data_IF_140991753210
#
_entry.id   IF_140991753210
#
_cell.length_a   1.000
_cell.length_b   1.000
_cell.length_c   1.000
_cell.angle_alpha   90.00
_cell.angle_beta   90.00
_cell.angle_gamma   90.00
#
_symmetry.space_group_name_H-M   'P 1'
#
loop_
_entity.id
_entity.type
_entity.pdbx_description
1 polymer ?
#
# COMPACT_ATOMS: atom_id res chain seq x y z
N UNK A 1 22.60 3.19 -5.20
CA UNK A 1 21.05 3.10 -4.49
C UNK A 1 21.41 5.05 -4.04
N UNK A 2 20.27 5.79 -4.20
CA UNK A 2 20.22 7.44 -4.29
C UNK A 2 19.36 7.67 -2.67
N UNK A 3 20.17 8.04 -2.04
CA UNK A 3 18.73 8.01 -0.80
C UNK A 3 18.05 9.55 -0.80
N UNK A 4 17.97 10.04 -1.53
CA UNK A 4 16.57 10.98 -1.91
C UNK A 4 16.08 10.55 -2.67
N UNK A 5 15.62 9.57 -3.35
CA UNK A 5 14.98 9.46 -4.29
C UNK A 5 13.74 8.44 -3.57
N UNK A 6 12.73 8.57 -4.07
CA UNK A 6 11.89 7.31 -3.55
C UNK A 6 11.04 6.75 -5.23
N UNK A 7 10.81 5.75 -5.36
CA UNK A 7 9.58 5.25 -6.57
C UNK A 7 8.19 5.47 -5.87
N UNK A 8 7.67 5.49 -6.91
CA UNK A 8 6.01 6.01 -6.53
C UNK A 8 5.61 4.74 -7.82
N UNK A 9 5.36 3.91 -7.84
CA UNK A 9 4.55 2.99 -8.72
C UNK A 9 3.17 3.22 -8.44
N UNK A 10 1.87 3.10 -9.88
CA UNK A 10 0.96 3.35 -9.50
C UNK A 10 0.67 4.93 -7.96
N UNK A 11 0.73 5.97 -9.44
CA UNK A 11 0.69 6.54 -8.24
C UNK A 11 -0.34 7.82 -8.25
N UNK A 12 -1.31 7.12 -8.96
CA UNK A 12 -3.48 7.85 -8.76
C UNK A 12 -3.16 8.76 -8.84
N UNK A 13 -3.65 9.18 -7.57
CA UNK A 13 -4.03 11.27 -7.42
C UNK A 13 -3.28 11.64 -6.59
N UNK A 14 -1.76 11.41 -6.60
CA UNK A 14 -0.50 11.50 -6.12
C UNK A 14 -0.29 11.35 -4.72
N UNK A 15 -1.59 11.42 -4.01
CA UNK A 15 -1.48 11.68 -2.48
C UNK A 15 0.11 11.06 -1.94
N UNK A 16 0.58 10.39 -1.92
CA UNK A 16 1.82 9.65 -1.31
C UNK A 16 2.89 10.25 -1.98
N UNK A 17 2.63 10.80 -3.38
CA UNK A 17 3.99 11.38 -4.00
C UNK A 17 3.80 13.05 -3.48
N UNK A 18 2.81 13.26 -3.27
CA UNK A 18 2.41 14.54 -2.11
C UNK A 18 3.84 14.91 -0.62
N UNK A 19 2.74 13.58 -0.06
CA UNK A 19 3.84 13.07 0.85
C UNK A 19 5.46 12.77 0.94
N UNK A 20 6.18 12.22 0.24
CA UNK A 20 7.24 11.74 -0.24
C UNK A 20 8.27 13.30 -0.55
N UNK A 21 7.73 14.10 -1.41
CA UNK A 21 7.83 15.73 -2.16
C UNK A 21 7.81 16.44 -0.71
N UNK A 22 6.90 16.69 0.27
CA UNK A 22 6.98 16.97 1.59
C UNK A 22 8.23 16.66 2.37
N UNK A 23 8.68 15.75 2.42
CA UNK A 23 9.70 15.25 3.46
C UNK A 23 10.80 15.53 2.45
N UNK A 24 11.00 16.15 1.58
CA UNK A 24 12.34 16.37 0.67
C UNK A 24 12.95 15.46 -0.55
N UNK A 25 11.93 14.51 -0.28
CA UNK A 25 12.92 13.65 -1.89
C UNK A 25 12.53 13.76 -3.03
N UNK A 26 13.48 13.36 -3.68
CA UNK A 26 12.84 13.54 -4.98
C UNK A 26 12.07 12.11 -5.70
N UNK A 27 11.15 12.47 -6.45
CA UNK A 27 10.57 11.37 -6.60
C UNK A 27 10.27 10.96 -8.52
N UNK A 28 9.89 9.48 -8.29
CA UNK A 28 10.16 9.06 -9.76
C UNK A 28 8.58 8.51 -9.85
N UNK A 29 7.39 8.73 -10.54
CA UNK A 29 6.44 8.29 -10.32
C UNK A 29 5.32 7.64 -11.60
N UNK A 30 5.63 6.62 -11.11
CA UNK A 30 4.79 6.22 -12.70
C UNK A 30 3.18 5.56 -11.88
N UNK A 31 2.60 5.86 -13.13
CA UNK A 31 0.82 6.01 -13.95
C UNK A 31 0.62 5.63 -15.14
N UNK A 32 -0.07 4.27 -15.01
CA UNK A 32 -0.20 4.13 -16.39
C UNK A 32 -1.39 4.82 -17.18
N UNK A 33 -2.40 5.66 -16.17
CA UNK A 33 -3.69 6.30 -16.69
C UNK A 33 -3.30 7.28 -17.03
N UNK A 34 -3.54 8.20 -18.24
CA UNK A 34 -2.98 9.46 -18.82
C UNK A 34 -3.83 10.60 -17.99
N UNK A 35 -4.87 10.05 -17.89
CA UNK A 35 -5.92 11.45 -17.15
C UNK A 35 -5.47 12.18 -15.85
N UNK A 36 -4.54 10.69 -14.95
CA UNK A 36 -4.52 10.64 -13.66
C UNK A 36 -2.39 11.70 -13.96
N UNK A 37 -2.10 11.06 -14.74
CA UNK A 37 -0.49 12.03 -14.90
C UNK A 37 -0.47 12.75 -15.55
N UNK A 38 -1.40 13.74 -16.22
CA UNK A 38 -1.95 15.16 -16.38
C UNK A 38 -2.41 15.93 -15.26
N UNK A 39 -3.53 15.30 -14.86
CA UNK A 39 -4.02 16.03 -13.06
C UNK A 39 -2.68 16.12 -11.97
N UNK A 40 -1.82 15.25 -11.79
CA UNK A 40 -0.59 15.30 -11.12
C UNK A 40 0.37 15.95 -11.59
N UNK A 41 0.21 15.85 -12.95
CA UNK A 41 1.47 17.17 -13.53
C UNK A 41 0.96 18.23 -13.46
N UNK A 42 0.27 18.74 -13.44
CA UNK A 42 -0.50 20.41 -12.95
C UNK A 42 -0.42 20.47 -11.46
N UNK A 43 -0.90 19.34 -10.77
CA UNK A 43 -0.93 19.18 -9.23
C UNK A 43 0.54 20.00 -8.60
N UNK A 44 1.30 19.13 -9.27
CA UNK A 44 2.83 19.48 -9.14
C UNK A 44 3.79 19.92 -9.65
N UNK A 45 2.99 20.80 -11.01
CA UNK A 45 3.84 21.54 -11.82
C UNK A 45 5.28 22.22 -11.11
N UNK A 46 5.45 22.86 -10.31
CA UNK A 46 6.90 23.65 -9.29
C UNK A 46 7.81 22.27 -9.36
N UNK A 47 7.26 21.09 -8.94
CA UNK A 47 7.64 20.31 -8.54
C UNK A 47 8.56 19.30 -9.56
N UNK A 48 7.78 19.31 -10.59
CA UNK A 48 8.18 19.30 -11.97
C UNK A 48 8.59 19.71 -12.73
N UNK A 49 8.95 21.12 -12.89
CA UNK A 49 9.54 22.43 -13.31
C UNK A 49 11.39 22.31 -12.47
N UNK A 50 11.23 21.74 -11.30
CA UNK A 50 12.60 21.86 -10.62
C UNK A 50 12.91 20.88 -10.42
N UNK A 51 12.33 19.72 -11.17
CA UNK A 51 12.83 18.44 -11.11
C UNK A 51 13.22 17.65 -9.85
N UNK A 52 12.51 17.58 -8.99
CA UNK A 52 12.07 16.62 -7.98
C UNK A 52 11.00 15.92 -8.36
N UNK A 53 10.13 15.98 -8.91
CA UNK A 53 8.94 15.23 -9.31
C UNK A 53 9.62 14.60 -11.22
N UNK A 54 9.27 13.48 -11.21
CA UNK A 54 9.22 13.22 -12.64
C UNK A 54 8.15 12.21 -12.71
N UNK A 55 7.14 12.26 -13.77
CA UNK A 55 6.01 11.32 -14.04
C UNK A 55 6.01 10.83 -15.22
N UNK A 56 6.15 9.27 -15.49
CA UNK A 56 6.08 8.55 -16.02
C UNK A 56 5.08 8.14 -16.38
N UNK A 57 4.22 8.77 -17.93
CA UNK A 57 2.87 7.71 -17.93
C UNK A 57 3.33 6.69 -19.02
N UNK A 58 3.47 5.41 -18.23
CA UNK A 58 3.91 4.51 -18.48
C UNK A 58 2.95 3.23 -17.77
N UNK A 59 3.01 2.04 -18.20
CA UNK A 59 2.70 0.74 -17.26
C UNK A 59 4.18 -0.27 -17.35
N UNK A 60 3.71 -0.76 -15.70
CA UNK A 60 4.70 -1.71 -15.74
C UNK A 60 4.31 -3.40 -16.50
N UNK A 61 5.26 -4.07 -16.92
CA UNK A 61 4.76 -5.32 -17.77
C UNK A 61 6.37 -5.96 -17.98
N UNK A 62 6.53 -7.38 -18.24
CA UNK A 62 6.85 -8.23 -18.88
C UNK A 62 8.11 -7.66 -20.09
N UNK A 63 7.33 -7.04 -20.78
CA UNK A 63 7.95 -6.59 -21.75
C UNK A 63 7.78 -4.92 -22.20
N UNK A 64 8.62 -4.52 -22.64
CA UNK A 64 8.08 -3.58 -23.55
C UNK A 64 7.14 -3.50 -24.54
N UNK A 65 6.38 -2.10 -24.79
CA UNK A 65 5.69 -2.16 -25.90
C UNK A 65 4.18 -1.68 -25.94
N UNK A 66 3.07 -1.50 -26.02
CA UNK A 66 1.74 -0.83 -25.74
C UNK A 66 0.70 -2.39 -25.43
N UNK A 67 0.36 -2.15 -24.61
CA UNK A 67 -1.01 -3.11 -24.02
C UNK A 67 -2.41 -2.09 -23.55
N UNK A 68 -3.32 -3.37 -23.57
CA UNK A 68 -4.40 -2.59 -23.39
C UNK A 68 -4.52 -2.88 -21.52
N UNK A 69 -5.39 -1.77 -21.28
CA UNK A 69 -5.10 -1.71 -19.57
C UNK A 69 -6.59 -0.98 -19.62
N UNK A 70 -7.25 -1.36 -18.78
CA UNK A 70 -8.41 -0.78 -18.54
C UNK A 70 -8.60 0.17 -17.18
N UNK A 71 -9.39 1.06 -17.84
CA UNK A 71 -9.88 2.17 -16.81
C UNK A 71 -11.11 2.04 -16.41
N UNK A 72 -11.32 2.27 -14.33
CA UNK A 72 -12.48 2.12 -14.32
C UNK A 72 -12.73 3.41 -14.01
N UNK A 73 -14.16 3.91 -14.02
CA UNK A 73 -14.47 5.05 -14.26
C UNK A 73 -15.14 5.95 -13.29
N UNK A 74 -15.34 4.91 -11.72
CA UNK A 74 -16.14 5.41 -10.41
C UNK A 74 -14.38 5.22 -9.79
N UNK A 75 -13.78 4.14 -9.67
CA UNK A 75 -12.74 4.08 -8.97
C UNK A 75 -11.43 4.02 -9.27
N UNK A 76 -10.84 5.29 -9.57
CA UNK A 76 -9.48 5.21 -10.42
C UNK A 76 -8.56 4.05 -9.94
N UNK A 77 -8.32 3.71 -8.40
CA UNK A 77 -7.39 2.54 -8.32
C UNK A 77 -7.66 1.22 -8.45
N UNK A 78 -9.11 1.00 -8.83
CA UNK A 78 -9.44 -0.16 -9.81
C UNK A 78 -8.90 -0.59 -11.47
N UNK A 79 -8.44 0.56 -11.18
CA UNK A 79 -7.51 0.74 -13.24
C UNK A 79 -6.48 -0.40 -13.38
N UNK A 80 -6.09 -1.56 -14.06
CA UNK A 80 -5.57 -2.61 -14.29
C UNK A 80 -5.04 -2.98 -15.39
N UNK A 81 -4.34 -3.75 -15.30
CA UNK A 81 -4.26 -4.68 -16.69
C UNK A 81 -5.10 -5.68 -17.00
N UNK A 82 -5.79 -6.22 -15.61
CA UNK A 82 -6.47 -7.38 -15.65
C UNK A 82 -8.31 -6.74 -15.71
N UNK A 83 -9.00 -6.76 -16.43
CA UNK A 83 -10.26 -6.78 -16.50
C UNK A 83 -11.35 -7.19 -15.43
N UNK A 84 -11.12 -7.72 -14.79
CA UNK A 84 -12.12 -8.45 -13.74
C UNK A 84 -11.65 -7.14 -12.61
N UNK A 85 -10.53 -7.08 -12.33
CA UNK A 85 -10.15 -5.83 -11.67
C UNK A 85 -10.97 -4.39 -11.81
N UNK A 86 -11.17 -4.08 -13.03
CA UNK A 86 -11.38 -2.32 -13.64
C UNK A 86 -12.59 -2.62 -13.83
N UNK A 87 -13.35 -3.68 -13.39
CA UNK A 87 -15.08 -4.00 -13.11
C UNK A 87 -15.78 -4.42 -12.09
N UNK A 88 -14.65 -4.76 -11.19
CA UNK A 88 -15.49 -4.98 -9.61
C UNK A 88 -16.59 -3.89 -9.73
N UNK A 89 -17.29 -4.95 -8.65
CA UNK A 89 -18.62 -4.36 -8.32
C UNK A 89 -19.45 -3.85 -9.16
N UNK A 90 -19.18 -4.30 -10.69
CA UNK A 90 -20.19 -3.51 -12.06
C UNK A 90 -19.79 -2.25 -12.11
N UNK A 91 -18.75 -1.83 -12.20
CA UNK A 91 -17.66 -0.90 -11.88
C UNK A 91 -17.45 -0.01 -13.76
N UNK A 92 -18.48 0.54 -14.29
CA UNK A 92 -18.06 1.31 -16.02
C UNK A 92 -16.65 0.99 -16.13
N UNK A 93 -16.65 0.64 -17.18
CA UNK A 93 -14.82 0.59 -17.36
C UNK A 93 -14.62 0.80 -18.98
N UNK A 94 -13.35 1.40 -19.10
CA UNK A 94 -13.03 1.20 -20.76
C UNK A 94 -11.54 0.85 -21.02
N UNK A 95 -11.54 0.19 -22.26
CA UNK A 95 -10.13 0.00 -22.93
C UNK A 95 -9.31 1.06 -23.42
N UNK A 96 -7.45 1.13 -23.03
CA UNK A 96 -6.70 2.40 -23.42
C UNK A 96 -6.00 1.25 -23.58
N UNK A 97 -5.09 1.44 -25.20
CA UNK A 97 -3.99 0.78 -25.04
C UNK A 97 -2.96 1.58 -24.59
N UNK A 98 -1.89 1.51 -24.01
CA UNK A 98 -0.65 2.39 -22.91
C UNK A 98 0.34 2.03 -23.46
N UNK A 99 1.80 2.69 -23.70
CA UNK A 99 3.19 2.19 -23.30
C UNK A 99 3.15 1.53 -22.09
N UNK A 100 4.37 0.28 -22.13
CA UNK A 100 4.75 -0.41 -21.22
C UNK A 100 5.96 -0.23 -21.03
N UNK A 101 7.07 -0.52 -19.66
CA UNK A 101 7.70 -0.82 -19.70
C UNK A 101 7.97 -1.77 -18.82
N UNK A 102 9.23 -2.62 -18.67
CA UNK A 102 9.65 -3.52 -17.93
C UNK A 102 10.54 -2.55 -16.43
N UNK A 103 10.31 -2.96 -15.56
CA UNK A 103 10.41 -2.25 -14.19
C UNK A 103 12.50 -1.94 -14.16
N UNK A 104 13.13 -3.14 -14.72
CA UNK A 104 14.16 -2.76 -14.83
C UNK A 104 14.72 -2.02 -15.61
N UNK A 105 14.26 -1.83 -17.09
CA UNK A 105 14.26 -0.66 -17.61
C UNK A 105 14.10 0.63 -16.89
N UNK A 106 13.26 0.88 -16.29
CA UNK A 106 13.26 2.23 -15.63
C UNK A 106 14.62 1.93 -14.84
N UNK A 107 14.44 1.56 -13.65
CA UNK A 107 15.39 1.32 -12.61
C UNK A 107 17.40 1.42 -13.19
N UNK A 108 17.22 0.77 -14.27
CA UNK A 108 18.78 1.04 -15.52
C UNK A 108 18.79 3.01 -15.60
N UNK A 109 17.44 3.32 -16.21
CA UNK A 109 17.66 4.85 -16.55
C UNK A 109 17.72 5.38 -15.35
N UNK A 110 16.87 5.58 -14.29
CA UNK A 110 16.44 6.41 -13.37
C UNK A 110 17.35 5.79 -11.97
N UNK A 111 17.78 4.93 -11.93
CA UNK A 111 18.93 4.90 -10.84
C UNK A 111 17.95 3.91 -9.64
N UNK A 112 18.71 3.39 -8.56
CA UNK A 112 17.71 2.46 -7.40
C UNK A 112 17.42 3.33 -6.22
N UNK A 113 16.20 3.28 -6.11
CA UNK A 113 15.41 4.58 -4.94
C UNK A 113 16.16 3.99 -3.41
N UNK A 114 15.37 4.46 -2.75
CA UNK A 114 15.84 4.31 -1.43
C UNK A 114 14.73 4.02 -0.64
N UNK A 115 13.62 4.25 -1.22
CA UNK A 115 11.99 3.37 -0.96
C UNK A 115 11.69 3.01 -2.26
N UNK A 116 10.58 2.03 -2.94
CA UNK A 116 10.21 1.35 -3.45
C UNK A 116 8.52 0.99 -3.25
N UNK A 117 7.81 2.20 -3.05
CA UNK A 117 6.11 1.93 -3.09
C UNK A 117 5.69 1.58 -4.34
N UNK A 118 5.20 0.34 -4.23
CA UNK A 118 4.61 -0.50 -5.72
C UNK A 118 2.99 -0.47 -4.80
N UNK A 119 1.93 -0.31 -6.02
CA UNK A 119 0.45 -0.50 -5.97
C UNK A 119 -0.14 0.11 -7.23
N UNK A 120 0.50 -1.42 -7.91
CA UNK A 120 -0.64 -1.36 -9.57
C UNK A 120 -1.59 -2.23 -9.78
N UNK A 121 -2.22 -2.70 -8.80
CA UNK A 121 -3.79 -3.41 -8.85
C UNK A 121 -3.41 -4.84 -9.78
N UNK A 122 -2.74 -5.70 -8.65
CA UNK A 122 -2.28 -6.94 -8.67
C UNK A 122 -0.79 -7.36 -10.33
N UNK A 123 -0.24 -6.79 -10.01
CA UNK A 123 0.84 -7.09 -10.97
C UNK A 123 1.80 -6.25 -10.18
N UNK A 124 2.21 -6.02 -9.18
CA UNK A 124 3.11 -6.10 -7.94
C UNK A 124 4.34 -6.50 -7.78
N UNK A 125 4.08 -7.64 -8.15
CA UNK A 125 5.03 -8.77 -8.08
C UNK A 125 5.90 -8.68 -9.58
N UNK A 126 5.61 -8.11 -10.71
CA UNK A 126 6.53 -7.59 -11.90
C UNK A 126 7.52 -6.98 -10.94
N UNK A 127 7.25 -5.70 -9.97
CA UNK A 127 8.40 -4.99 -9.85
C UNK A 127 9.57 -5.99 -9.48
N UNK A 128 9.12 -6.38 -8.25
CA UNK A 128 9.93 -6.96 -7.11
C UNK A 128 10.69 -8.53 -7.87
N UNK A 129 10.12 -8.65 -9.01
CA UNK A 129 10.99 -9.98 -9.34
C UNK A 129 11.81 -9.64 -10.20
N UNK A 130 11.78 -8.47 -11.05
CA UNK A 130 12.86 -7.56 -11.40
C UNK A 130 13.59 -6.79 -10.78
N UNK A 131 13.75 -7.12 -9.44
CA UNK A 131 14.81 -6.60 -8.67
C UNK A 131 15.97 -7.36 -8.61
N UNK A 132 16.79 -7.11 -8.78
CA UNK A 132 18.87 -7.89 -8.63
C UNK A 132 19.53 -7.97 -7.38
N UNK A 133 20.17 -8.70 -6.67
CA UNK A 133 20.88 -8.80 -5.55
C UNK A 133 22.34 -7.84 -5.99
N UNK A 134 21.85 -6.98 -4.99
CA UNK A 134 22.87 -6.11 -4.99
C UNK A 134 23.01 -4.60 -5.54
N UNK A 135 21.55 -4.26 -6.06
CA UNK A 135 21.06 -3.28 -6.94
C UNK A 135 19.71 -3.35 -6.07
N UNK A 136 20.04 -2.87 -4.78
CA UNK A 136 18.45 -2.77 -3.79
C UNK A 136 17.97 -1.65 -3.44
N UNK A 137 16.67 -1.44 -3.67
CA UNK A 137 15.89 -0.20 -2.50
C UNK A 137 16.78 -0.59 -0.89
N UNK A 138 16.55 0.52 -0.12
CA UNK A 138 16.50 -0.10 1.68
C UNK A 138 15.36 -0.48 2.09
N UNK A 139 14.15 0.43 1.23
CA UNK A 139 12.92 0.05 1.57
C UNK A 139 12.16 -0.43 0.42
N UNK A 140 11.09 -1.64 0.76
CA UNK A 140 10.06 -1.97 -0.55
C UNK A 140 8.79 -1.64 0.30
N UNK A 141 7.95 -1.40 -0.18
CA UNK A 141 6.58 -2.15 0.02
C UNK A 141 5.12 -2.09 -1.08
N UNK A 142 4.53 -3.21 -1.04
CA UNK A 142 3.46 -3.86 -2.22
C UNK A 142 2.49 -3.80 -1.20
N UNK A 143 1.19 -4.07 -1.68
CA UNK A 143 0.04 -4.51 -1.53
C UNK A 143 0.08 -6.28 -1.56
N UNK A 144 -0.54 -6.96 -0.13
CA UNK A 144 -0.13 -8.27 -0.13
C UNK A 144 -1.28 -8.60 1.33
N UNK A 145 -2.45 -9.61 0.33
CA UNK A 145 -3.14 -10.10 0.98
C UNK A 145 -2.80 -11.52 1.90
N UNK A 146 -1.30 -11.84 1.16
CA UNK A 146 -0.83 -13.26 1.38
C UNK A 146 0.93 -13.05 2.19
N UNK A 147 1.22 -13.70 2.45
CA UNK A 147 2.64 -14.13 2.65
C UNK A 147 3.65 -14.12 2.17
N UNK A 148 3.19 -14.72 0.32
CA UNK A 148 3.90 -15.22 -0.78
C UNK A 148 4.93 -14.54 -1.07
N UNK A 149 4.78 -13.17 -1.05
CA UNK A 149 6.28 -12.03 -1.50
C UNK A 149 7.25 -12.35 -0.45
N UNK A 150 7.44 -12.62 0.25
CA UNK A 150 8.17 -12.93 1.56
C UNK A 150 9.52 -13.82 1.27
N UNK A 151 8.85 -14.76 0.59
CA UNK A 151 10.36 -15.65 -0.06
C UNK A 151 10.84 -14.68 -1.15
N UNK A 152 10.73 -14.21 -1.97
CA UNK A 152 11.51 -13.24 -2.94
C UNK A 152 11.80 -12.57 -2.32
N UNK A 153 11.45 -11.74 -1.15
CA UNK A 153 12.02 -10.56 -0.82
C UNK A 153 12.89 -11.19 -0.18
N UNK A 154 12.98 -11.91 0.71
CA UNK A 154 14.32 -12.99 1.41
C UNK A 154 15.04 -13.13 0.52
N UNK A 155 14.53 -13.69 -0.36
CA UNK A 155 15.89 -14.02 -1.47
C UNK A 155 16.74 -13.02 -2.29
N UNK A 156 16.37 -12.05 -2.04
CA UNK A 156 17.02 -10.73 -2.43
C UNK A 156 17.49 -10.36 -1.62
N UNK A 157 16.96 -10.66 -0.01
CA UNK A 157 18.03 -10.01 0.90
C UNK A 157 17.31 -9.33 1.84
N UNK A 158 15.97 -8.76 2.09
CA UNK A 158 15.28 -8.48 2.88
C UNK A 158 14.94 -9.38 3.74
N UNK A 159 15.73 -9.07 5.21
CA UNK A 159 15.22 -10.02 6.17
C UNK A 159 14.27 -9.19 7.45
N UNK A 160 13.71 -7.79 7.12
CA UNK A 160 12.98 -7.23 8.34
C UNK A 160 11.25 -6.65 7.66
N UNK A 161 10.32 -7.06 8.14
CA UNK A 161 8.99 -7.18 7.27
C UNK A 161 7.94 -6.40 8.81
N UNK A 162 7.50 -5.90 8.05
CA UNK A 162 6.33 -4.82 8.65
C UNK A 162 5.22 -4.95 7.61
N UNK A 163 3.45 -5.39 8.00
CA UNK A 163 2.15 -5.24 7.43
C UNK A 163 1.03 -4.34 8.29
N UNK A 164 0.97 -3.31 7.55
CA UNK A 164 0.43 -2.14 7.76
C UNK A 164 -0.78 -2.28 7.03
N UNK A 165 -2.08 -2.31 8.00
CA UNK A 165 -3.63 -2.21 7.55
C UNK A 165 -3.65 -0.66 6.33
N UNK A 166 -4.39 -0.59 5.52
CA UNK A 166 -4.19 0.13 4.61
C UNK A 166 -5.87 1.42 5.40
N UNK A 167 -6.53 0.37 6.18
CA UNK A 167 -8.11 0.51 6.21
C UNK A 167 -7.49 2.04 7.59
N UNK A 168 -6.42 1.68 8.40
CA UNK A 168 -6.41 2.71 9.50
C UNK A 168 -4.78 2.70 10.05
N UNK A 169 -3.58 2.12 8.97
CA UNK A 169 -2.07 2.11 9.27
C UNK A 169 -1.59 1.63 10.37
N UNK A 170 -2.51 0.88 11.36
CA UNK A 170 -2.06 -0.24 12.17
C UNK A 170 -1.29 -1.39 11.51
N UNK A 171 -0.48 -1.61 12.53
CA UNK A 171 0.89 -3.09 11.87
C UNK A 171 0.10 -4.22 12.96
N UNK A 172 -0.08 -4.81 11.74
CA UNK A 172 -0.62 -6.46 11.90
C UNK A 172 0.82 -6.81 12.55
N UNK A 173 1.40 -7.27 14.03
CA UNK A 173 1.73 -7.92 14.67
C UNK A 173 1.83 -9.25 15.93
N UNK A 174 2.40 -9.73 16.16
CA UNK A 174 1.94 -11.10 16.88
C UNK A 174 3.31 -10.97 17.83
N UNK A 175 2.95 -10.86 19.51
CA UNK A 175 2.22 -10.71 20.09
C UNK A 175 1.43 -9.12 19.70
N UNK A 176 0.18 -8.82 19.48
CA UNK A 176 -0.30 -7.76 19.26
C UNK A 176 -0.04 -6.76 20.40
N UNK A 177 0.16 -5.36 20.64
CA UNK A 177 0.48 -4.39 21.28
C UNK A 177 -0.57 -4.33 22.57
N UNK A 178 -0.25 -3.97 23.76
CA UNK A 178 -1.34 -3.18 24.55
C UNK A 178 -2.15 -2.73 24.49
N UNK A 179 -2.42 -1.72 23.33
CA UNK A 179 -2.97 -0.47 22.56
C UNK A 179 -4.52 -1.13 21.73
N UNK A 180 -3.20 -2.54 21.05
CA UNK A 180 -4.62 -3.16 19.89
C UNK A 180 -5.26 -4.00 20.60
N UNK A 181 -4.54 -4.74 21.81
CA UNK A 181 -5.52 -5.82 22.58
C UNK A 181 -6.60 -4.86 23.39
N UNK A 182 -6.26 -3.62 23.77
CA UNK A 182 -7.45 -3.16 24.51
C UNK A 182 -8.54 -2.35 23.52
N UNK A 183 -8.15 -2.32 22.34
CA UNK A 183 -9.06 -1.64 21.15
C UNK A 183 -9.82 -2.94 20.67
N UNK A 184 -9.20 -4.03 20.46
CA UNK A 184 -9.93 -5.32 20.21
C UNK A 184 -10.90 -5.90 20.84
N UNK A 185 -10.36 -6.03 22.08
CA UNK A 185 -11.47 -5.94 23.41
C UNK A 185 -12.73 -5.26 23.32
N UNK A 186 -12.28 -3.84 23.67
CA UNK A 186 -13.34 -2.83 23.65
C UNK A 186 -14.22 -2.92 22.14
N UNK A 187 -13.56 -3.38 20.84
CA UNK A 187 -14.76 -3.95 19.68
C UNK A 187 -15.57 -4.90 20.15
N UNK A 188 -14.20 -6.28 20.43
CA UNK A 188 -15.45 -7.62 20.68
C UNK A 188 -16.69 -6.93 21.71
N UNK A 189 -16.45 -6.52 22.56
CA UNK A 189 -17.65 -5.99 24.04
C UNK A 189 -18.97 -5.92 22.90
N UNK A 190 -18.53 -4.92 21.53
CA UNK A 190 -19.65 -4.06 21.05
C UNK A 190 -20.24 -5.19 20.00
N UNK A 191 -19.98 -6.36 20.14
CA UNK A 191 -20.24 -7.66 19.58
C UNK A 191 -21.31 -8.80 20.39
N UNK A 192 -20.94 -8.77 21.40
CA UNK A 192 -22.28 -9.19 22.49
C UNK A 192 -22.82 -9.20 22.05
N UNK A 193 -24.01 -10.56 22.41
CA UNK A 193 -25.45 -10.60 22.03
C UNK A 193 -26.42 -9.60 22.68
N UNK A 194 -25.91 -8.67 23.20
CA UNK A 194 -26.19 -7.82 24.80
C UNK A 194 -27.23 -6.61 23.92
N UNK A 195 -28.36 -6.62 24.02
CA UNK A 195 -29.11 -5.63 23.66
C UNK A 195 -28.99 -4.14 23.86
N UNK A 196 -28.13 -3.78 25.03
CA UNK A 196 -27.33 -2.68 25.44
C UNK A 196 -26.43 -2.01 24.63
N UNK A 197 -25.37 -3.09 23.91
CA UNK A 197 -24.19 -3.16 23.51
C UNK A 197 -24.57 -2.60 21.96
N UNK A 198 -25.81 -3.76 21.64
CA UNK A 198 -26.33 -3.75 19.77
C UNK A 198 -27.06 -2.07 19.93
N UNK A 199 -27.51 -1.51 20.81
CA UNK A 199 -27.84 -0.01 20.61
C UNK A 199 -26.90 0.96 20.51
N UNK A 200 -25.48 0.82 21.62
CA UNK A 200 -24.71 1.64 21.17
C UNK A 200 -23.75 1.32 20.06
N UNK A 201 -23.39 -0.10 19.34
CA UNK A 201 -23.25 -0.25 18.11
C UNK A 201 -23.98 0.71 16.96
N UNK A 202 -24.92 0.44 16.89
CA UNK A 202 -26.08 1.79 16.23
C UNK A 202 -25.78 2.99 16.59
N UNK A 203 -25.52 3.28 17.84
CA UNK A 203 -25.45 4.77 17.99
C UNK A 203 -23.92 5.06 17.34
N UNK A 204 -23.06 4.52 16.44
CA UNK A 204 -22.10 4.37 16.12
C UNK A 204 -20.66 4.71 16.91
N UNK A 205 -21.02 3.87 18.18
CA UNK A 205 -19.20 3.73 19.11
C UNK A 205 -18.37 3.08 18.50
N UNK A 206 -18.62 2.29 17.49
CA UNK A 206 -17.47 1.39 16.94
C UNK A 206 -16.62 2.74 15.77
N UNK A 207 -17.53 3.71 15.20
CA UNK A 207 -16.62 4.47 14.52
C UNK A 207 -16.16 5.72 15.46
N UNK A 208 -16.61 5.70 16.53
CA UNK A 208 -16.06 6.56 17.34
C UNK A 208 -14.84 6.03 18.08
N UNK A 209 -14.84 4.67 18.62
CA UNK A 209 -13.31 4.05 18.05
C UNK A 209 -12.42 4.06 17.35
N UNK A 210 -13.11 4.01 16.42
CA UNK A 210 -12.19 3.58 14.73
C UNK A 210 -11.37 5.16 15.03
N UNK A 211 -11.61 6.40 14.86
CA UNK A 211 -11.64 8.26 15.39
C UNK A 211 -10.65 7.84 16.13
N UNK A 212 -10.52 7.37 17.83
CA UNK A 212 -9.86 7.75 18.48
C UNK A 212 -8.28 6.59 17.87
N UNK A 213 -8.82 5.74 17.16
CA UNK A 213 -7.38 5.02 16.71
C UNK A 213 -6.64 5.93 15.54
N UNK A 214 -7.54 6.48 15.36
CA UNK A 214 -7.19 7.36 13.77
C UNK A 214 -6.00 8.87 14.74
N UNK A 215 -6.66 9.71 15.29
CA UNK A 215 -6.00 10.22 16.37
C UNK A 215 -4.64 9.92 16.88
N UNK A 216 -4.29 8.64 17.22
CA UNK A 216 -2.94 8.60 17.69
C UNK A 216 -2.13 7.64 16.64
N UNK A 217 -2.61 7.52 15.46
CA UNK A 217 -1.74 6.75 14.21
C UNK A 217 -0.55 7.30 13.59
N UNK A 218 -0.07 8.20 13.94
CA UNK A 218 1.32 8.44 13.03
C UNK A 218 2.50 9.40 13.74
N UNK A 219 3.68 8.96 13.89
CA UNK A 219 4.76 9.07 14.08
C UNK A 219 5.11 10.90 13.67
N UNK A 220 4.21 10.99 11.92
CA UNK A 220 4.50 12.04 11.80
C UNK A 220 3.62 13.07 11.25
N UNK A 221 3.76 14.40 11.43
CA UNK A 221 3.09 15.75 11.05
C UNK A 221 2.58 15.29 9.43
N UNK A 222 1.58 14.59 9.48
CA UNK A 222 1.10 14.56 8.12
C UNK A 222 -0.49 14.07 8.09
N UNK A 223 -1.43 14.12 7.50
CA UNK A 223 -2.70 13.91 7.38
C UNK A 223 -2.40 13.26 5.95
N UNK A 224 -2.56 11.77 6.11
CA UNK A 224 -3.03 11.36 4.93
C UNK A 224 -4.65 10.32 5.16
N UNK A 225 -4.27 10.74 3.32
CA UNK A 225 -5.89 10.60 2.78
C UNK A 225 -6.19 8.68 2.91
N UNK A 226 -7.42 8.62 2.48
CA UNK A 226 -7.98 7.05 2.22
C UNK A 226 -7.43 6.78 1.32
N UNK A 227 -7.00 5.45 1.14
CA UNK A 227 -6.33 4.71 0.15
C UNK A 227 -4.65 5.01 -0.26
N UNK A 228 -4.45 6.17 0.54
CA UNK A 228 -3.02 6.49 0.83
C UNK A 228 -1.74 4.97 1.26
N UNK A 229 -0.77 4.84 1.09
CA UNK A 229 -0.30 3.99 1.32
C UNK A 229 0.83 4.66 3.24
N UNK A 230 0.58 5.52 3.52
CA UNK A 230 1.10 5.73 4.91
C UNK A 230 2.18 5.93 4.79
N UNK A 231 2.77 6.34 5.95
CA UNK A 231 4.33 6.30 5.93
C UNK A 231 5.27 5.20 5.95
N UNK A 232 6.81 5.09 5.71
CA UNK A 232 7.18 4.33 5.24
C UNK A 232 8.67 4.26 6.14
N UNK A 233 8.85 2.65 5.91
CA UNK A 233 10.62 2.96 6.92
C UNK A 233 10.31 2.89 8.45
N UNK A 234 11.66 3.73 8.69
CA UNK A 234 11.39 3.62 10.42
C UNK A 234 10.31 4.58 10.99
N UNK A 235 9.45 5.28 9.94
CA UNK A 235 8.23 6.15 10.32
C UNK A 235 7.05 5.50 10.83
N UNK A 236 7.00 4.17 10.43
CA UNK A 236 6.33 2.76 10.43
C UNK A 236 6.33 2.61 12.04
N UNK A 237 4.65 2.53 12.81
CA UNK A 237 4.77 2.19 13.86
C UNK A 237 4.89 0.64 13.72
N UNK A 238 4.92 -0.06 14.84
CA UNK A 238 5.15 -1.38 15.35
C UNK A 238 6.66 -1.91 15.28
N UNK A 239 6.97 -3.07 15.58
CA UNK A 239 8.57 -3.85 15.45
C UNK A 239 8.54 -4.53 13.92
N UNK A 240 9.79 -3.96 13.75
CA UNK A 240 10.10 -5.41 12.79
C UNK A 240 10.37 -6.25 12.72
N UNK A 241 9.77 -7.31 12.19
CA UNK A 241 9.59 -8.72 12.48
C UNK A 241 10.47 -9.70 11.46
N UNK A 242 10.92 -10.61 11.81
CA UNK A 242 11.64 -11.80 11.28
C UNK A 242 10.58 -12.53 9.95
N UNK A 243 10.92 -12.60 9.20
CA UNK A 243 10.11 -13.81 8.19
C UNK A 243 9.46 -14.63 8.49
N UNK A 244 9.74 -15.59 9.68
CA UNK A 244 9.11 -16.65 9.92
C UNK A 244 7.65 -15.97 10.57
N UNK A 245 8.13 -15.11 11.96
CA UNK A 245 7.13 -14.08 12.58
C UNK A 245 5.95 -13.59 11.68
N UNK A 246 6.42 -12.87 10.20
CA UNK A 246 5.51 -12.27 9.42
C UNK A 246 4.74 -13.33 8.90
N UNK A 247 5.39 -14.50 8.58
CA UNK A 247 4.33 -16.03 8.24
C UNK A 247 3.20 -15.98 8.90
N UNK A 248 3.91 -16.17 10.67
CA UNK A 248 3.00 -16.91 11.55
C UNK A 248 1.72 -15.33 12.02
N UNK A 249 1.81 -14.38 11.36
CA UNK A 249 1.19 -13.28 11.85
C UNK A 249 -0.21 -13.43 10.89
N UNK A 250 0.40 -13.09 9.43
CA UNK A 250 -0.65 -13.73 8.11
C UNK A 250 -1.61 -14.65 8.67
N UNK A 251 -0.66 -15.86 9.15
CA UNK A 251 -1.69 -16.94 9.13
C UNK A 251 -2.87 -16.82 10.57
N UNK A 252 -2.39 -15.95 11.31
CA UNK A 252 -3.04 -15.70 12.28
C UNK A 252 -4.42 -15.28 11.86
N UNK A 253 -3.67 -13.78 11.32
CA UNK A 253 -4.90 -13.00 11.17
C UNK A 253 -6.01 -13.70 10.19
N UNK A 254 -4.86 -13.95 8.76
CA UNK A 254 -6.09 -14.82 7.83
C UNK A 254 -6.86 -15.95 8.24
N UNK A 255 -6.52 -16.52 9.74
CA UNK A 255 -8.04 -16.82 10.47
C UNK A 255 -9.25 -16.64 10.91
N UNK A 256 -8.97 -15.64 11.83
CA UNK A 256 -9.75 -14.49 12.19
C UNK A 256 -10.07 -13.89 11.30
N UNK A 257 -9.93 -13.94 10.14
CA UNK A 257 -10.53 -12.53 8.77
C UNK A 257 -11.95 -14.30 8.32
N UNK A 258 -10.68 -15.43 7.94
CA UNK A 258 -11.94 -16.47 7.86
C UNK A 258 -13.06 -16.94 8.71
N UNK A 259 -13.03 -16.67 9.73
CA UNK A 259 -13.97 -16.76 11.17
C UNK A 259 -14.50 -15.95 10.93
N UNK A 260 -14.55 -14.48 10.64
CA UNK A 260 -15.39 -13.72 10.16
C UNK A 260 -15.59 -12.48 11.76
N UNK A 261 -14.07 -12.86 12.20
CA UNK A 261 -14.21 -12.44 13.91
C UNK A 261 -13.95 -11.01 13.62
N UNK A 262 -14.88 -10.03 14.26
CA UNK A 262 -14.65 -8.34 14.12
C UNK A 262 -13.27 -8.25 15.02
N UNK A 263 -12.55 -7.39 14.09
CA UNK A 263 -11.64 -6.55 13.90
C UNK A 263 -11.62 -5.34 13.74
N UNK A 264 -10.39 -4.20 14.31
CA UNK A 264 -10.06 -3.34 14.13
C UNK A 264 -9.53 -3.26 12.87
N UNK A 265 -9.00 -4.20 12.43
CA UNK A 265 -8.45 -4.34 10.71
C UNK A 265 -9.03 -4.42 9.77
N UNK A 266 -10.07 -4.81 10.12
CA UNK A 266 -11.23 -5.02 8.64
C UNK A 266 -12.66 -4.45 9.06
N UNK A 267 -13.44 -4.31 7.63
CA UNK A 267 -15.04 -4.15 7.85
C UNK A 267 -15.33 -5.24 8.16
N UNK A 268 -16.97 -5.06 8.72
CA UNK A 268 -17.46 -6.14 9.10
C UNK A 268 -18.68 -7.17 8.03
N UNK A 269 -18.62 -6.29 6.75
CA UNK A 269 -19.29 -7.11 5.82
C UNK A 269 -18.34 -7.58 4.48
N UNK A 270 -17.00 -7.26 4.87
CA UNK A 270 -16.12 -7.83 3.38
C UNK A 270 -14.96 -9.37 3.95
N UNK A 271 -14.66 -8.54 5.45
CA UNK A 271 -14.13 -9.65 6.37
C UNK A 271 -12.16 -9.33 4.97
N UNK A 272 -12.07 -8.49 4.48
CA UNK A 272 -10.97 -8.16 3.20
C UNK A 272 -10.06 -8.03 3.96
N UNK A 273 -8.71 -8.31 3.61
CA UNK A 273 -7.30 -8.19 3.46
C UNK A 273 -6.97 -7.37 2.83
N UNK A 274 -6.84 -5.83 3.53
CA UNK A 274 -6.45 -4.90 2.54
C UNK A 274 -4.60 -4.32 3.60
N UNK A 275 -3.44 -4.58 2.94
CA UNK A 275 -2.38 -4.40 3.77
C UNK A 275 -1.56 -4.53 2.87
N UNK A 276 -0.97 -3.61 3.30
CA UNK A 276 0.91 -2.88 2.72
C UNK A 276 2.06 -4.06 3.75
N UNK A 277 2.79 -4.72 3.12
CA UNK A 277 3.70 -5.59 3.09
C UNK A 277 4.89 -4.92 2.98
N UNK A 278 5.77 -4.37 4.14
CA UNK A 278 6.74 -3.69 3.96
C UNK A 278 8.18 -4.65 4.19
N UNK A 279 9.34 -4.26 3.35
CA UNK A 279 10.40 -4.86 3.48
C UNK A 279 11.62 -4.12 3.72
N UNK A 280 12.51 -4.40 4.63
CA UNK A 280 13.74 -3.86 5.25
C UNK A 280 14.79 -4.32 4.91
N UNK A 281 15.82 -4.08 4.21
CA UNK A 281 17.16 -4.78 4.00
C UNK A 281 17.77 -4.30 5.47
N UNK A 282 18.80 -5.60 5.52
CA UNK A 282 20.08 -5.35 6.57
C UNK A 282 20.94 -4.30 6.10
N UNK A 283 21.50 -3.57 6.88
CA UNK A 283 22.54 -2.31 7.03
C UNK A 283 23.62 -3.23 6.55
#
# INVERSE_FOLDING_TARGET
MLQDLIYDVGMNNGDDTAYYLSRGYRVIAIEANPLLVEECSKRFAAEVANGRLKVLNVGVSEREGAFPFWICETVSEWSSFNREIASRDGCPHHELTIPCRRFSSILAEHGIPFYLKIDIEGNDMLCVQELEKGSLPKYVSLEAATADPIDRLLDLGYTKFKCISQRNFLPLEMPPSAEQVRFEQTLQQLYTPDVFMRIRRALGEKKRLLRQLDESRFSVDWKFQFGSSGPFGEDLRGRWQSAEEMRATYRVFQELSARRTPSIFWDDREYSFWFDLHARRAD
#
